data_IF_681915932513
#
_entry.id   IF_681915932513
#
_cell.length_a   1.000
_cell.length_b   1.000
_cell.length_c   1.000
_cell.angle_alpha   90.00
_cell.angle_beta   90.00
_cell.angle_gamma   90.00
#
_symmetry.space_group_name_H-M   'P 1'
#
loop_
_entity.id
_entity.type
_entity.pdbx_description
1 polymer ?
#
# COMPACT_ATOMS: atom_id res chain seq x y z
N UNK A 1 5.68 3.78 -9.41
CA UNK A 1 4.35 2.78 -9.20
C UNK A 1 4.32 2.81 -8.04
N UNK A 2 3.25 2.43 -6.74
CA UNK A 2 2.73 2.37 -5.98
C UNK A 2 1.66 1.05 -5.83
N UNK A 3 2.44 -0.07 -4.67
CA UNK A 3 1.55 -1.14 -4.71
C UNK A 3 0.72 -0.92 -3.28
N UNK A 4 -0.57 -1.34 -3.53
CA UNK A 4 -1.40 -1.25 -2.18
C UNK A 4 -2.26 -3.01 -2.07
N UNK A 5 -1.81 -3.19 -1.38
CA UNK A 5 -1.84 -4.36 -0.31
C UNK A 5 -2.85 -4.86 0.85
N UNK A 6 -4.36 -5.28 0.23
CA UNK A 6 -4.67 -5.43 0.85
C UNK A 6 -5.02 -7.16 1.60
N UNK A 7 -5.71 -7.86 0.96
CA UNK A 7 -5.89 -9.33 1.70
C UNK A 7 -4.98 -10.24 0.91
N UNK A 8 -3.81 -9.63 0.69
CA UNK A 8 -3.17 -9.91 -0.33
C UNK A 8 -2.09 -11.26 0.31
N UNK A 9 -1.21 -11.28 1.01
CA UNK A 9 -0.12 -12.23 1.84
C UNK A 9 -1.30 -12.80 3.12
N UNK A 10 -1.24 -14.17 2.69
CA UNK A 10 -2.06 -14.74 3.35
C UNK A 10 -1.09 -16.17 4.03
N UNK A 11 -0.17 -16.38 3.60
CA UNK A 11 0.83 -17.47 4.08
C UNK A 11 2.20 -16.28 4.38
N UNK A 12 3.19 -17.50 5.19
CA UNK A 12 4.23 -17.02 5.32
C UNK A 12 5.01 -16.41 3.82
N UNK A 13 4.97 -17.38 2.91
CA UNK A 13 5.54 -17.34 1.51
C UNK A 13 5.18 -16.38 0.74
N UNK A 14 3.53 -15.77 1.03
CA UNK A 14 2.84 -14.54 0.72
C UNK A 14 3.44 -13.05 0.93
N UNK A 15 3.98 -13.33 1.74
CA UNK A 15 4.49 -12.18 2.68
C UNK A 15 5.86 -11.93 1.61
N UNK A 16 6.85 -13.09 1.59
CA UNK A 16 7.89 -12.96 0.94
C UNK A 16 7.91 -12.76 -0.99
N UNK A 17 6.84 -13.04 -1.36
CA UNK A 17 6.76 -13.06 -2.44
C UNK A 17 6.43 -11.29 -2.91
N UNK A 18 5.31 -10.97 -2.01
CA UNK A 18 5.32 -9.28 -2.24
C UNK A 18 6.43 -8.93 -1.57
N UNK A 19 7.13 -8.82 -0.74
CA UNK A 19 9.07 -8.41 -0.51
C UNK A 19 9.01 -8.37 -1.82
N UNK A 20 9.78 -9.36 -2.61
CA UNK A 20 10.08 -9.97 -3.53
C UNK A 20 9.53 -8.69 -5.27
N UNK A 21 8.12 -8.86 -5.20
CA UNK A 21 7.75 -7.83 -6.00
C UNK A 21 8.14 -6.29 -5.67
N UNK A 22 8.01 -6.29 -4.60
CA UNK A 22 8.50 -4.60 -4.00
C UNK A 22 9.80 -4.35 -4.14
N UNK A 23 10.70 -5.01 -3.61
CA UNK A 23 12.48 -5.16 -3.95
C UNK A 23 12.80 -4.93 -5.48
N UNK A 24 12.09 -5.79 -6.47
CA UNK A 24 12.42 -5.51 -8.13
C UNK A 24 11.82 -4.39 -8.53
N UNK A 25 10.80 -3.83 -8.08
CA UNK A 25 10.32 -2.78 -8.31
C UNK A 25 10.75 -1.55 -7.82
N UNK A 26 11.25 -1.75 -6.44
CA UNK A 26 11.73 -0.37 -5.38
C UNK A 26 10.96 0.60 -5.14
N UNK A 27 9.68 0.31 -4.79
CA UNK A 27 8.43 1.00 -4.93
C UNK A 27 8.03 0.78 -3.47
N UNK A 28 6.78 1.73 -2.77
CA UNK A 28 6.50 1.76 -1.65
C UNK A 28 5.08 0.73 -1.80
N UNK A 29 5.02 0.13 -0.62
CA UNK A 29 3.93 -0.83 -0.27
C UNK A 29 3.16 0.02 -0.02
N UNK A 30 1.70 0.02 0.50
CA UNK A 30 0.86 0.74 1.13
C UNK A 30 0.04 -0.74 2.02
N UNK A 31 0.08 -1.16 3.04
CA UNK A 31 -0.52 -1.72 3.96
C UNK A 31 -1.71 -1.30 3.78
N UNK A 32 -3.20 -1.78 4.04
CA UNK A 32 -4.35 -1.26 4.71
C UNK A 32 -4.65 -1.80 5.49
N UNK A 33 -3.84 -2.40 6.58
CA UNK A 33 -3.73 -2.83 7.93
C UNK A 33 -4.93 -4.19 8.21
N UNK A 34 -5.73 -4.57 6.95
CA UNK A 34 -6.30 -5.45 7.53
C UNK A 34 -5.88 -6.54 7.86
N UNK A 35 -4.47 -6.83 7.36
CA UNK A 35 -3.50 -7.77 7.77
C UNK A 35 -2.03 -7.68 7.89
N UNK A 36 -1.31 -8.56 7.82
CA UNK A 36 -0.13 -7.98 7.98
C UNK A 36 0.85 -8.45 6.45
N UNK A 37 0.30 -8.18 5.72
CA UNK A 37 1.08 -8.00 4.08
C UNK A 37 2.91 -8.01 3.99
N UNK A 38 2.60 -6.91 4.74
CA UNK A 38 3.69 -6.35 4.52
C UNK A 38 5.10 -6.02 5.83
N UNK A 39 6.48 -6.69 6.10
CA UNK A 39 7.13 -6.04 7.08
C UNK A 39 7.21 -4.74 7.33
N UNK A 40 7.01 -3.84 8.37
CA UNK A 40 6.87 -2.39 8.70
C UNK A 40 8.16 -2.22 8.79
N UNK A 41 9.26 -2.90 8.58
CA UNK A 41 11.00 -2.81 8.95
C UNK A 41 11.52 -2.47 7.48
N UNK A 42 10.88 -2.80 6.49
CA UNK A 42 11.17 -2.89 5.03
C UNK A 42 11.56 -1.07 4.64
N UNK A 43 12.33 -1.31 3.97
CA UNK A 43 12.44 0.35 3.15
C UNK A 43 11.58 0.61 2.29
N UNK A 44 11.17 -0.41 1.68
CA UNK A 44 9.63 0.29 1.04
C UNK A 44 8.47 0.17 1.41
N UNK A 45 8.36 -0.01 2.93
CA UNK A 45 7.31 0.42 3.45
C UNK A 45 6.54 1.65 3.53
N UNK A 46 5.37 1.67 3.26
CA UNK A 46 4.85 3.19 2.77
C UNK A 46 3.73 3.78 4.04
N UNK A 47 3.14 2.88 4.73
CA UNK A 47 2.33 3.29 6.08
C UNK A 47 2.76 3.90 7.36
N UNK A 48 3.81 4.79 7.09
CA UNK A 48 3.91 5.48 8.12
C UNK A 48 3.36 6.25 8.33
N UNK A 49 2.87 6.02 10.02
CA UNK A 49 2.10 7.40 10.37
C UNK A 49 1.07 6.60 10.84
N UNK A 50 -0.68 8.16 10.82
CA UNK A 50 -1.64 7.86 11.12
C UNK A 50 -2.51 7.06 10.93
N UNK A 51 -3.34 6.48 11.98
CA UNK A 51 -4.48 5.78 11.56
C UNK A 51 -5.46 5.66 10.59
N UNK A 52 -4.94 6.94 10.05
CA UNK A 52 -6.70 7.55 8.54
C UNK A 52 -5.76 8.61 7.82
N UNK A 53 -4.26 8.28 7.82
CA UNK A 53 -3.61 8.96 6.34
C UNK A 53 -3.97 8.02 5.32
N UNK A 54 -4.37 8.31 4.70
CA UNK A 54 -4.59 7.32 3.18
C UNK A 54 -3.42 7.54 2.69
N UNK A 55 -2.79 6.33 2.38
CA UNK A 55 -1.72 6.20 1.46
C UNK A 55 -1.40 7.13 0.32
N UNK A 56 -0.22 7.76 0.35
CA UNK A 56 0.06 8.92 -0.67
C UNK A 56 0.47 8.40 -1.52
N UNK A 57 -1.11 8.55 -2.86
CA UNK A 57 -1.13 7.78 -3.69
C UNK A 57 -0.94 9.40 -5.27
N UNK A 58 -0.89 10.17 -4.60
CA UNK A 58 -1.12 11.04 -5.63
C UNK A 58 -0.10 11.78 -6.56
N UNK A 59 1.38 11.28 -6.41
CA UNK A 59 2.39 11.33 -6.77
C UNK A 59 2.91 10.07 -7.99
N UNK A 60 1.81 9.05 -7.64
CA UNK A 60 1.96 7.69 -8.33
C UNK A 60 1.76 7.98 -9.79
N UNK A 61 2.53 7.65 -10.94
CA UNK A 61 2.48 6.90 -12.11
C UNK A 61 1.46 5.94 -12.67
N UNK A 62 1.56 4.75 -11.69
CA UNK A 62 0.78 3.31 -11.26
C UNK A 62 0.16 3.19 -10.19
N UNK A 63 -0.32 2.49 -9.82
CA UNK A 63 -1.17 2.11 -8.45
C UNK A 63 -1.70 0.73 -9.33
N UNK A 64 -0.93 -0.38 -8.47
CA UNK A 64 -1.19 -1.59 -8.40
C UNK A 64 -2.25 -2.33 -6.78
N UNK A 65 -3.15 -2.62 -7.33
CA UNK A 65 -3.80 -2.78 -5.89
C UNK A 65 -4.25 -3.89 -5.84
N UNK A 66 -3.85 -5.04 -5.08
CA UNK A 66 -4.00 -6.63 -4.60
C UNK A 66 -4.58 -6.65 -3.88
N UNK A 67 -6.03 -7.45 -3.81
CA UNK A 67 -7.32 -7.87 -2.97
C UNK A 67 -7.65 -6.84 -2.13
N UNK A 68 -7.97 -5.58 -2.36
CA UNK A 68 -8.35 -4.59 -1.81
C UNK A 68 -9.81 -4.02 -1.90
N UNK A 69 -10.45 -4.04 -0.33
CA UNK A 69 -11.59 -3.85 -0.21
C UNK A 69 -12.14 -3.14 -0.78
N UNK A 70 -11.65 -1.76 0.32
CA UNK A 70 -12.59 -0.26 -0.59
C UNK A 70 -11.09 0.52 -1.36
N UNK A 71 -10.85 0.41 -2.47
CA UNK A 71 -9.94 0.33 -3.86
C UNK A 71 -10.31 1.75 -4.03
N UNK A 72 -11.56 1.97 -4.01
CA UNK A 72 -12.22 3.48 -4.71
C UNK A 72 -11.73 4.40 -3.35
N UNK A 73 -12.15 4.61 -1.87
CA UNK A 73 -11.68 4.94 -1.33
C UNK A 73 -10.31 5.32 -0.55
N UNK A 74 -9.65 4.42 -1.37
CA UNK A 74 -8.06 4.79 -1.51
C UNK A 74 -7.49 5.93 -2.86
N UNK A 75 -8.16 5.85 -3.65
CA UNK A 75 -8.08 6.31 -4.40
C UNK A 75 -8.78 7.65 -4.16
N UNK A 76 -9.94 8.00 -4.08
CA UNK A 76 -11.05 9.37 -4.20
C UNK A 76 -10.90 9.44 -2.36
N UNK A 77 -11.01 10.75 -2.58
CA UNK A 77 -11.77 11.71 -1.21
C UNK A 77 -13.19 12.03 -1.52
N UNK A 78 -13.58 11.60 -0.50
CA UNK A 78 -15.25 12.56 -0.67
C UNK A 78 -14.86 13.77 0.19
N UNK A 79 -15.49 14.75 -0.58
CA UNK A 79 -15.16 16.41 -0.28
C UNK A 79 -16.35 16.69 0.05
N UNK A 80 -18.11 16.07 -0.01
CA UNK A 80 -19.03 16.53 0.25
C UNK A 80 -20.29 15.46 -0.35
N UNK A 81 -21.74 16.18 0.08
CA UNK A 81 -22.96 15.62 0.21
C UNK A 81 -23.92 16.45 -0.63
N UNK A 82 -24.04 16.75 -1.99
CA UNK A 82 -24.92 17.42 -2.44
C UNK A 82 -26.20 16.64 -2.62
N UNK A 83 -27.52 17.90 -3.22
CA UNK A 83 -29.16 16.72 -3.76
C UNK A 83 -28.75 15.72 -4.78
N UNK A 84 -27.92 15.80 -5.48
CA UNK A 84 -27.21 14.57 -6.64
C UNK A 84 -26.32 13.66 -5.97
N UNK A 85 -26.16 14.06 -4.26
CA UNK A 85 -25.12 12.61 -4.27
C UNK A 85 -23.80 12.45 -3.77
N UNK A 86 -22.75 11.80 -3.50
CA UNK A 86 -21.28 11.79 -3.12
C UNK A 86 -20.64 13.17 -4.07
N UNK A 87 -20.00 14.09 -3.75
CA UNK A 87 -18.91 14.71 -4.59
C UNK A 87 -17.62 13.95 -3.63
N UNK A 88 -16.88 14.02 -5.02
CA UNK A 88 -16.09 13.40 -4.60
C UNK A 88 -14.65 14.23 -5.43
N UNK A 89 -13.36 13.98 -4.86
CA UNK A 89 -12.28 14.19 -5.62
C UNK A 89 -10.95 13.01 -5.77
N UNK A 90 -10.72 13.36 -7.11
CA UNK A 90 -9.25 11.56 -7.24
C UNK A 90 -7.85 12.55 -6.66
N UNK A 91 -7.59 11.55 -5.70
CA UNK A 91 -6.21 11.55 -4.75
C UNK A 91 -4.82 11.33 -5.90
N UNK A 92 -4.59 10.87 -6.63
CA UNK A 92 -3.87 10.78 -7.80
C UNK A 92 -3.72 11.83 -9.09
N UNK A 93 -2.58 11.97 -9.68
CA UNK A 93 -2.14 12.81 -10.58
C UNK A 93 -3.02 12.58 -11.79
N UNK A 94 -3.64 13.48 -12.38
CA UNK A 94 -4.29 13.01 -13.87
C UNK A 94 -3.14 12.11 -15.13
N UNK A 95 -3.76 11.11 -15.32
CA UNK A 95 -2.81 10.08 -16.27
C UNK A 95 -2.37 8.66 -15.09
N UNK A 96 -2.25 8.85 -14.00
CA UNK A 96 -1.94 7.76 -13.26
C UNK A 96 -3.29 6.53 -13.94
N UNK A 97 -2.05 5.29 -13.94
CA UNK A 97 -2.83 4.43 -14.14
C UNK A 97 -3.11 3.12 -12.95
N UNK A 98 -3.95 2.31 -13.30
CA UNK A 98 -4.92 2.03 -11.94
C UNK A 98 -5.17 0.48 -12.31
N UNK A 99 -4.40 -0.60 -12.13
CA UNK A 99 -4.49 -2.04 -12.06
C UNK A 99 -4.76 -2.43 -10.87
N UNK A 100 -5.98 -3.84 -11.10
CA UNK A 100 -5.76 -4.56 -9.82
C UNK A 100 -6.20 -6.02 -10.06
N UNK A 101 -5.90 -6.37 -9.05
CA UNK A 101 -5.76 -8.25 -8.97
C UNK A 101 -6.43 -8.22 -8.22
N UNK A 102 -7.50 -8.65 -8.12
CA UNK A 102 -8.82 -9.74 -7.04
C UNK A 102 -9.37 -10.68 -7.74
N UNK A 103 -9.88 -11.10 -6.50
CA UNK A 103 -10.98 -11.85 -6.54
C UNK A 103 -12.08 -11.62 -6.14
N UNK A 104 -12.49 -10.18 -6.10
CA UNK A 104 -13.91 -9.32 -5.74
C UNK A 104 -14.02 -9.49 -6.96
N UNK A 105 -12.92 -8.95 -8.37
CA UNK A 105 -13.68 -9.05 -9.86
C UNK A 105 -14.53 -9.79 -10.09
N UNK A 106 -14.39 -10.97 -9.34
CA UNK A 106 -15.25 -11.89 -9.77
C UNK A 106 -17.26 -11.34 -9.87
N UNK A 107 -17.56 -10.67 -8.94
CA UNK A 107 -18.65 -10.19 -8.51
C UNK A 107 -18.83 -8.52 -9.55
N UNK A 108 -18.01 -8.31 -10.36
CA UNK A 108 -18.38 -7.57 -11.53
C UNK A 108 -19.99 -7.23 -12.31
N UNK A 109 -20.35 -8.46 -11.88
CA UNK A 109 -21.53 -8.63 -12.93
C UNK A 109 -22.40 -8.96 -11.94
N UNK A 110 -22.36 -8.53 -10.86
CA UNK A 110 -23.44 -9.31 -9.67
C UNK A 110 -23.72 -7.77 -8.76
N UNK A 111 -24.88 -7.63 -8.43
CA UNK A 111 -25.70 -6.14 -7.53
C UNK A 111 -24.79 -5.88 -6.34
N UNK A 112 -23.57 -7.25 -6.57
CA UNK A 112 -22.63 -7.06 -5.01
C UNK A 112 -21.75 -5.97 -5.22
N UNK A 113 -21.84 -5.09 -4.43
CA UNK A 113 -20.47 -4.00 -4.51
C UNK A 113 -20.18 -3.80 -2.60
N UNK A 114 -18.99 -4.07 -2.46
CA UNK A 114 -18.73 -3.36 -1.39
C UNK A 114 -18.34 -1.91 -1.15
N UNK A 115 -19.07 -1.05 -0.47
CA UNK A 115 -19.68 0.08 -0.27
C UNK A 115 -20.12 1.03 -1.14
N UNK A 116 -21.17 0.19 -2.33
CA UNK A 116 -21.73 0.87 -3.55
C UNK A 116 -20.55 1.49 -3.80
N UNK A 117 -19.60 1.50 -4.20
CA UNK A 117 -18.48 2.58 -4.63
C UNK A 117 -17.50 1.33 -5.98
N UNK A 118 -17.14 1.60 -7.09
CA UNK A 118 -16.78 1.25 -8.29
C UNK A 118 -15.49 1.59 -8.60
N UNK A 119 -14.22 0.85 -8.99
CA UNK A 119 -13.28 1.40 -8.92
C UNK A 119 -12.79 1.56 -10.85
N UNK A 120 -12.84 2.66 -11.49
CA UNK A 120 -12.30 2.48 -12.40
C UNK A 120 -11.00 1.73 -12.60
N UNK A 121 -10.71 0.78 -13.52
CA UNK A 121 -9.11 0.76 -13.86
C UNK A 121 -9.01 0.46 -14.78
N UNK A 122 -7.56 0.44 -15.24
CA UNK A 122 -7.04 0.30 -16.32
C UNK A 122 -7.27 -0.94 -17.23
N UNK A 123 -6.77 -1.85 -16.08
CA UNK A 123 -6.39 -3.48 -15.91
C UNK A 123 -7.12 -3.96 -15.05
N UNK A 124 -8.59 -4.39 -15.10
CA UNK A 124 -8.73 -5.80 -13.72
C UNK A 124 -8.38 -6.90 -14.07
N UNK A 125 -7.56 -7.42 -13.31
CA UNK A 125 -7.14 -9.42 -13.66
C UNK A 125 -7.72 -10.11 -12.34
N UNK A 126 -9.02 -10.98 -12.66
CA UNK A 126 -9.52 -11.79 -11.57
C UNK A 126 -8.71 -12.72 -11.64
N UNK A 127 -8.21 -12.79 -9.94
CA UNK A 127 -7.41 -14.06 -9.54
C UNK A 127 -6.70 -13.55 -8.17
N UNK A 128 -6.52 -15.01 -7.76
CA UNK A 128 -5.73 -14.46 -6.06
C UNK A 128 -4.31 -14.19 -6.55
N UNK A 129 -4.31 -13.10 -5.97
CA UNK A 129 -3.65 -11.96 -6.22
C UNK A 129 -1.66 -12.48 -5.24
N UNK A 130 -2.11 -13.42 -4.20
CA UNK A 130 -0.79 -14.03 -3.74
C UNK A 130 -0.70 -15.41 -4.75
N UNK A 131 -0.99 -15.82 -4.93
CA UNK A 131 -0.66 -17.06 -6.36
C UNK A 131 -0.06 -16.35 -7.83
N UNK A 132 -0.49 -14.71 -8.21
CA UNK A 132 0.25 -14.38 -8.99
C UNK A 132 1.17 -13.24 -8.77
N UNK A 133 1.80 -13.53 -7.63
CA UNK A 133 2.67 -12.27 -7.55
C UNK A 133 4.08 -12.98 -8.39
N UNK A 134 4.62 -14.48 -7.84
CA UNK A 134 5.74 -15.38 -8.38
C UNK A 134 5.81 -14.78 -9.81
N UNK A 135 4.75 -15.39 -10.97
CA UNK A 135 4.88 -14.80 -11.89
C UNK A 135 4.88 -13.26 -12.42
N UNK A 136 4.04 -12.82 -11.90
CA UNK A 136 4.42 -11.03 -11.78
C UNK A 136 5.73 -10.39 -11.98
N UNK A 137 6.51 -11.32 -10.91
CA UNK A 137 7.81 -10.48 -10.41
C UNK A 137 8.48 -10.95 -11.65
N UNK A 138 8.80 -12.22 -12.14
CA UNK A 138 9.07 -13.52 -13.17
C UNK A 138 9.38 -12.00 -14.61
N UNK A 139 8.15 -11.99 -14.87
CA UNK A 139 7.49 -11.05 -16.11
C UNK A 139 7.84 -9.95 -16.04
N UNK A 140 8.27 -8.83 -14.64
CA UNK A 140 8.77 -7.57 -14.41
C UNK A 140 10.32 -8.11 -14.80
N UNK A 141 10.69 -8.80 -14.18
CA UNK A 141 12.71 -8.88 -14.39
C UNK A 141 12.85 -9.20 -15.66
N UNK A 142 12.14 -9.56 -16.47
CA UNK A 142 12.72 -10.23 -17.98
C UNK A 142 12.32 -8.43 -19.09
N UNK A 143 11.87 -7.74 -18.32
CA UNK A 143 11.80 -6.24 -18.60
C UNK A 143 12.46 -5.52 -18.32
N UNK A 144 13.25 -5.92 -17.81
CA UNK A 144 13.64 -4.94 -17.13
C UNK A 144 15.50 -4.71 -17.92
N UNK A 145 15.53 -3.64 -18.49
CA UNK A 145 16.89 -3.02 -19.14
C UNK A 145 17.91 -2.40 -18.16
N UNK A 146 18.92 -2.07 -18.51
CA UNK A 146 20.16 -1.95 -17.95
C UNK A 146 19.36 -0.49 -17.10
N UNK A 147 18.77 0.59 -18.26
CA UNK A 147 18.83 1.95 -17.98
C UNK A 147 17.62 1.95 -17.00
N UNK A 148 16.08 1.02 -17.17
CA UNK A 148 15.32 1.17 -16.17
C UNK A 148 15.77 0.43 -14.94
N UNK A 149 17.03 -0.27 -15.21
CA UNK A 149 17.80 -0.31 -13.17
C UNK A 149 17.84 0.35 -12.64
N UNK A 150 18.60 1.12 -13.39
CA UNK A 150 19.29 2.27 -12.78
C UNK A 150 18.20 3.42 -12.27
N UNK A 151 17.16 3.89 -12.99
CA UNK A 151 16.23 4.30 -12.41
C UNK A 151 14.98 4.04 -11.32
N UNK A 152 15.50 2.68 -11.44
CA UNK A 152 14.42 2.21 -10.06
C UNK A 152 15.12 1.90 -9.19
N UNK A 153 16.23 2.04 -9.12
CA UNK A 153 17.47 1.94 -7.78
C UNK A 153 17.15 3.45 -7.27
N UNK A 154 17.38 4.26 -8.26
CA UNK A 154 17.46 5.54 -7.65
C UNK A 154 16.56 6.26 -6.92
N UNK A 155 14.98 5.44 -7.22
CA UNK A 155 13.83 5.66 -6.86
C UNK A 155 13.73 4.97 -5.21
N UNK A 156 14.27 3.81 -5.46
CA UNK A 156 14.16 2.93 -4.06
C UNK A 156 15.37 3.44 -3.29
N UNK A 157 16.30 3.98 -3.65
CA UNK A 157 16.84 4.93 -2.67
C UNK A 157 15.78 6.61 -1.56
N UNK A 158 15.79 7.05 -2.87
CA UNK A 158 14.71 8.17 -2.17
C UNK A 158 13.75 7.00 -1.40
N UNK A 159 12.83 6.64 -1.63
CA UNK A 159 11.85 5.95 -0.67
C UNK A 159 12.40 5.22 0.43
N UNK A 160 13.37 4.70 0.38
CA UNK A 160 13.92 4.55 1.58
C UNK A 160 14.57 5.39 2.58
N UNK A 161 14.89 6.37 1.85
CA UNK A 161 15.41 7.25 2.91
C UNK A 161 14.18 7.86 3.70
N UNK A 162 13.06 8.29 2.85
CA UNK A 162 12.01 9.25 3.24
C UNK A 162 11.35 8.35 4.73
N UNK A 163 11.67 6.84 4.19
CA UNK A 163 10.79 5.86 5.56
C UNK A 163 12.01 5.81 6.58
N UNK A 164 13.26 5.80 6.40
CA UNK A 164 14.04 5.92 7.67
C UNK A 164 13.78 7.23 8.14
N UNK A 165 13.55 8.37 7.61
CA UNK A 165 13.12 9.38 8.30
C UNK A 165 12.10 9.59 9.20
N UNK A 166 10.85 9.04 8.30
CA UNK A 166 9.63 8.98 9.00
C UNK A 166 9.39 7.52 10.06
N UNK A 167 10.70 6.87 9.80
CA UNK A 167 10.72 5.85 11.06
C UNK A 167 11.27 6.61 12.68
N UNK A 168 12.51 7.62 12.16
CA UNK A 168 13.17 8.56 13.05
C UNK A 168 12.09 9.32 13.84
N UNK A 169 11.12 10.05 13.20
CA UNK A 169 10.47 10.88 13.82
C UNK A 169 9.24 10.23 14.63
N UNK A 170 8.96 8.68 14.26
CA UNK A 170 8.01 8.36 14.72
C UNK A 170 8.74 7.71 15.91
N UNK A 171 10.10 7.48 16.38
CA UNK A 171 11.11 7.56 17.68
C UNK A 171 10.77 8.26 18.90
N UNK A 172 10.98 9.70 18.06
CA UNK A 172 11.16 10.99 18.49
C UNK A 172 9.90 10.71 19.43
N UNK A 173 8.84 10.82 18.11
CA UNK A 173 7.57 10.88 18.81
C UNK A 173 6.61 10.51 20.59
N UNK A 174 7.38 8.41 20.00
CA UNK A 174 7.21 8.10 20.95
C UNK A 174 7.79 8.11 22.22
N UNK A 175 9.08 8.83 22.41
CA UNK A 175 9.61 9.07 23.40
C UNK A 175 8.97 10.29 24.28
N UNK A 176 7.86 11.22 23.57
CA UNK A 176 7.30 12.29 24.18
C UNK A 176 6.73 11.44 25.35
N UNK A 177 6.59 11.83 26.81
CA UNK A 177 6.24 11.14 27.84
C UNK A 177 6.83 9.60 28.40
N UNK A 178 8.07 9.66 28.06
CA UNK A 178 8.52 8.39 28.42
C UNK A 178 8.44 8.06 29.59
N UNK A 179 8.74 8.58 30.77
CA UNK A 179 8.57 8.76 31.79
C UNK A 179 7.48 9.58 32.97
N UNK A 180 6.21 9.54 31.97
CA UNK A 180 5.05 9.82 32.63
C UNK A 180 4.01 8.71 33.51
N UNK A 181 3.41 9.49 34.12
CA UNK A 181 2.48 8.64 34.93
C UNK A 181 1.13 9.10 35.00
N UNK A 182 -0.27 8.19 34.60
CA UNK A 182 0.64 6.32 33.86
C UNK A 182 1.22 6.51 33.16
N UNK A 183 1.39 5.57 32.83
CA UNK A 183 2.43 5.08 31.29
C UNK A 183 2.06 5.81 30.24
N UNK A 184 2.67 5.97 29.36
CA UNK A 184 2.22 6.43 28.11
C UNK A 184 1.99 5.51 27.17
N UNK A 185 0.91 5.65 26.62
CA UNK A 185 0.85 4.14 25.37
C UNK A 185 1.78 4.22 24.39
N UNK A 186 2.46 4.93 23.93
CA UNK A 186 3.80 4.80 23.12
C UNK A 186 4.53 4.03 24.09
N UNK A 187 5.44 3.93 25.03
CA UNK A 187 6.39 3.61 25.96
C UNK A 187 5.36 2.12 26.10
N UNK A 188 4.25 2.02 25.85
CA UNK A 188 3.83 0.11 26.27
C UNK A 188 3.98 -0.53 25.42
N UNK A 189 3.65 0.10 24.09
CA UNK A 189 4.19 -0.66 22.80
C UNK A 189 5.24 -0.72 22.26
N UNK A 190 6.27 0.41 22.77
CA UNK A 190 7.31 0.32 22.04
C UNK A 190 8.54 -0.89 23.38
N UNK A 191 8.21 -0.76 24.35
CA UNK A 191 8.57 -1.72 25.45
C UNK A 191 7.45 -3.67 24.68
N UNK A 192 6.73 -3.32 24.64
CA UNK A 192 6.06 -4.59 24.12
C UNK A 192 6.31 -5.27 22.55
N UNK A 193 6.76 -4.26 21.42
CA UNK A 193 7.30 -4.49 20.42
C UNK A 193 9.67 -4.92 20.78
N UNK A 194 9.72 -4.92 21.91
CA UNK A 194 11.11 -4.96 21.88
C UNK A 194 11.12 -6.29 22.86
N UNK A 195 10.20 -6.97 22.90
CA UNK A 195 10.11 -8.45 23.12
C UNK A 195 9.58 -9.78 22.48
N UNK A 196 8.93 -9.30 21.17
CA UNK A 196 8.83 -9.69 20.06
C UNK A 196 9.56 -9.97 19.33
#
# INVERSE_FOLDING_TARGET
PVIVAGRVARTPQGIKNLVEVADVLQCKVLDTRMRMNFPSTHPMYGSNGAVIAYPNVADADLVLGLEVQDFWGILNKMTGLNKFGMENERRTKPGTKVITISAIELNHKSNYQDFFRYVESDLAITGDPEATLPELTEAVKKLLTADRRIAIEARGKKVAEINRQAHARDRELAALGWDASPIATSRLFAELYAQI
#
